data_IF_339131770420
#
_entry.id   IF_339131770420
#
_cell.length_a   1.000
_cell.length_b   1.000
_cell.length_c   1.000
_cell.angle_alpha   90.00
_cell.angle_beta   90.00
_cell.angle_gamma   90.00
#
_symmetry.space_group_name_H-M   'P 1'
#
loop_
_entity.id
_entity.type
_entity.pdbx_description
1 polymer ?
#
# COMPACT_ATOMS: atom_id res chain seq x y z
N UNK A 1 -11.75 2.40 1.29
CA UNK A 1 -11.06 0.99 2.53
C UNK A 1 -9.33 1.41 1.73
N UNK A 2 -9.65 1.31 -0.06
CA UNK A 2 -8.46 1.47 -0.76
C UNK A 2 -7.47 2.38 -0.52
N UNK A 3 -7.64 3.54 -0.76
CA UNK A 3 -6.73 4.57 -0.42
C UNK A 3 -6.77 4.46 1.21
N UNK A 4 -7.06 4.15 2.04
CA UNK A 4 -6.85 4.13 3.30
C UNK A 4 -5.57 2.77 3.61
N UNK A 5 -6.02 1.91 2.75
CA UNK A 5 -4.84 0.87 3.13
C UNK A 5 -3.82 1.02 2.34
N UNK A 6 -3.49 1.93 1.35
CA UNK A 6 -2.35 2.25 0.60
C UNK A 6 -1.69 3.18 1.50
N UNK A 7 -2.62 4.03 2.08
CA UNK A 7 -1.97 5.32 3.28
C UNK A 7 -1.12 4.28 4.18
N UNK A 8 -2.08 3.65 4.95
CA UNK A 8 -1.20 2.70 6.10
C UNK A 8 -0.01 2.29 5.55
N UNK A 9 -0.17 1.31 4.43
CA UNK A 9 1.25 0.63 3.52
C UNK A 9 2.01 1.60 3.69
N UNK A 10 2.27 2.23 2.82
CA UNK A 10 2.74 3.51 2.89
C UNK A 10 3.43 4.06 4.25
N UNK A 11 2.65 4.17 5.25
CA UNK A 11 3.32 4.76 6.84
C UNK A 11 4.14 3.76 6.97
N UNK A 12 3.79 2.50 6.99
CA UNK A 12 4.65 1.27 7.68
C UNK A 12 6.10 1.33 6.63
N UNK A 13 5.66 1.51 5.47
CA UNK A 13 7.47 1.09 4.96
C UNK A 13 8.10 2.74 5.02
N UNK A 14 7.59 3.78 4.75
CA UNK A 14 8.36 4.94 5.19
C UNK A 14 8.69 4.61 6.45
N UNK A 15 8.26 4.11 7.64
CA UNK A 15 8.83 3.60 9.13
C UNK A 15 9.67 2.52 9.00
N UNK A 16 9.67 1.49 7.94
CA UNK A 16 10.53 0.64 8.22
C UNK A 16 11.65 1.06 7.52
N UNK A 17 11.84 1.97 6.50
CA UNK A 17 13.10 2.61 5.81
C UNK A 17 13.58 3.36 7.09
N UNK A 18 13.26 4.04 8.03
CA UNK A 18 13.91 4.62 9.08
C UNK A 18 14.53 3.73 10.06
N UNK A 19 13.96 2.80 10.54
CA UNK A 19 14.10 1.37 11.27
C UNK A 19 15.01 0.34 11.04
N UNK A 20 14.94 0.00 9.63
CA UNK A 20 15.12 -1.30 9.52
C UNK A 20 17.00 -1.14 9.96
N UNK A 21 17.42 -2.64 10.07
CA UNK A 21 19.05 -2.44 10.87
C UNK A 21 19.35 -4.12 10.43
N UNK A 22 20.80 -3.85 10.31
CA UNK A 22 21.54 -4.97 10.01
C UNK A 22 22.38 -5.33 8.93
N UNK A 23 22.70 -6.33 8.41
CA UNK A 23 23.82 -6.52 7.74
C UNK A 23 22.95 -6.48 5.91
N UNK A 24 21.74 -5.98 5.79
CA UNK A 24 21.40 -5.78 4.69
C UNK A 24 20.12 -4.36 4.66
N UNK A 25 20.77 -3.58 5.48
CA UNK A 25 20.40 -1.93 5.82
C UNK A 25 20.25 -1.47 4.50
N UNK A 26 21.57 -1.00 3.44
CA UNK A 26 21.41 -0.16 2.64
C UNK A 26 20.61 -0.58 1.32
N UNK A 27 20.50 -2.04 1.61
CA UNK A 27 19.72 -2.34 0.33
C UNK A 27 18.44 -2.26 0.95
N UNK A 28 17.48 -2.21 1.93
CA UNK A 28 16.44 -2.70 2.44
C UNK A 28 15.94 -1.01 1.99
N UNK A 29 16.71 0.07 3.06
CA UNK A 29 16.59 1.41 3.34
C UNK A 29 16.33 1.96 1.74
N UNK A 30 17.27 1.80 0.79
CA UNK A 30 16.87 1.65 -0.47
C UNK A 30 15.46 1.27 -1.42
N UNK A 31 15.17 -0.06 -1.12
CA UNK A 31 14.10 -1.01 -1.74
C UNK A 31 12.78 -0.27 -0.68
N UNK A 32 12.65 0.02 0.52
CA UNK A 32 11.70 0.58 1.10
C UNK A 32 11.52 2.04 0.65
N UNK A 33 12.40 2.96 -0.03
CA UNK A 33 12.47 3.81 -0.57
C UNK A 33 11.51 4.29 -1.92
N UNK A 34 11.69 3.11 -2.49
CA UNK A 34 11.63 3.16 -3.53
C UNK A 34 9.92 2.86 -3.46
N UNK A 35 9.25 1.96 -2.64
CA UNK A 35 8.49 1.49 -2.72
C UNK A 35 7.12 2.36 -1.66
N UNK A 36 7.63 3.03 -1.15
CA UNK A 36 6.69 4.09 0.07
C UNK A 36 7.10 5.47 -1.19
N UNK A 37 7.97 6.00 -1.68
CA UNK A 37 7.61 7.00 -2.79
C UNK A 37 6.76 6.54 -3.75
N UNK A 38 6.38 5.46 -4.56
CA UNK A 38 5.54 4.91 -5.72
C UNK A 38 3.73 4.82 -4.54
N UNK A 39 4.00 4.46 -3.49
CA UNK A 39 2.62 4.98 -2.91
C UNK A 39 2.38 6.07 -2.46
N UNK A 40 3.16 7.02 -2.11
CA UNK A 40 3.24 8.62 -1.96
C UNK A 40 2.22 8.56 -3.69
N UNK A 41 2.53 8.59 -4.67
CA UNK A 41 2.10 9.20 -6.01
C UNK A 41 1.06 8.44 -5.49
N UNK A 42 0.23 6.88 -5.78
CA UNK A 42 -0.74 6.27 -5.80
C UNK A 42 -1.91 6.57 -4.66
N UNK A 43 -1.53 7.02 -3.36
CA UNK A 43 -2.63 7.91 -2.50
C UNK A 43 -2.82 8.73 -3.22
N UNK A 44 -2.08 10.03 -4.20
CA UNK A 44 -2.54 11.40 -4.54
C UNK A 44 -3.88 10.68 -5.51
N UNK A 45 -3.38 9.81 -6.38
CA UNK A 45 -4.23 9.39 -7.59
C UNK A 45 -5.65 8.82 -7.18
N UNK A 46 -5.56 8.13 -6.16
CA UNK A 46 -6.48 7.30 -5.42
C UNK A 46 -7.28 8.82 -5.04
N UNK A 47 -7.03 9.20 -3.75
CA UNK A 47 -7.79 10.41 -3.14
C UNK A 47 -8.05 11.29 -4.82
N UNK A 48 -7.86 11.56 -5.56
CA UNK A 48 -8.18 12.49 -6.69
C UNK A 48 -9.32 11.92 -7.28
N UNK A 49 -9.03 10.56 -7.66
CA UNK A 49 -10.05 9.99 -8.20
C UNK A 49 -11.75 10.15 -7.36
N UNK A 50 -11.56 9.76 -6.07
CA UNK A 50 -12.85 10.13 -5.11
C UNK A 50 -13.45 11.17 -4.97
N UNK A 51 -12.58 12.35 -5.40
CA UNK A 51 -12.72 13.96 -5.40
C UNK A 51 -13.81 14.08 -6.85
N UNK A 52 -12.93 13.12 -8.04
CA UNK A 52 -13.50 13.56 -9.36
C UNK A 52 -14.95 12.80 -9.34
N UNK A 53 -15.10 11.62 -8.35
CA UNK A 53 -16.38 11.03 -7.98
C UNK A 53 -17.67 11.76 -7.29
N UNK A 54 -17.23 12.80 -7.29
CA UNK A 54 -18.15 13.51 -6.63
C UNK A 54 -18.09 13.64 -4.46
N UNK A 55 -17.10 12.73 -3.71
CA UNK A 55 -16.95 12.44 -2.62
C UNK A 55 -16.04 13.02 -2.12
N UNK A 56 -15.47 13.19 -0.69
CA UNK A 56 -14.38 13.69 -0.12
C UNK A 56 -13.97 12.49 0.02
N UNK A 57 -12.39 12.95 -0.07
CA UNK A 57 -11.54 12.10 0.33
C UNK A 57 -11.41 12.12 1.94
N UNK A 58 -10.77 10.64 3.02
CA UNK A 58 -11.02 11.35 4.42
C UNK A 58 -8.99 11.45 4.11
N UNK A 59 -8.84 12.16 4.96
CA UNK A 59 -8.01 13.36 5.46
C UNK A 59 -7.45 13.43 6.68
N UNK A 60 -7.83 12.19 7.83
CA UNK A 60 -7.48 12.30 9.01
C UNK A 60 -6.72 10.92 9.67
N UNK A 61 -5.83 11.51 10.23
CA UNK A 61 -5.29 9.80 11.10
C UNK A 61 -6.65 8.78 11.48
N UNK A 62 -7.47 9.27 12.24
CA UNK A 62 -8.26 8.40 12.41
C UNK A 62 -9.68 8.02 11.32
N UNK A 63 -9.72 8.69 11.08
CA UNK A 63 -10.12 8.28 9.50
C UNK A 63 -9.45 7.10 8.87
N UNK A 64 -8.66 7.66 8.03
CA UNK A 64 -7.54 6.34 7.37
C UNK A 64 -7.60 5.10 8.00
N UNK A 65 -7.05 5.27 9.98
CA UNK A 65 -7.23 4.07 10.68
C UNK A 65 -8.58 3.11 10.88
N UNK A 66 -9.67 4.12 10.64
CA UNK A 66 -10.91 3.43 10.95
C UNK A 66 -11.10 2.37 9.46
N UNK A 67 -11.11 3.26 8.42
CA UNK A 67 -11.25 2.79 6.86
C UNK A 67 -9.73 1.45 6.54
N UNK A 68 -8.97 1.62 7.32
CA UNK A 68 -7.71 0.40 6.77
C UNK A 68 -8.03 -0.68 7.44
N UNK A 69 -7.59 -2.04 6.56
CA UNK A 69 -7.60 -3.06 6.85
C UNK A 69 -5.79 -3.74 7.40
N UNK A 70 -4.94 -2.62 7.21
CA UNK A 70 -3.38 -2.76 7.50
C UNK A 70 -3.61 -2.54 8.87
N UNK A 71 -2.78 -3.68 9.14
CA UNK A 71 -2.43 -3.44 10.69
C UNK A 71 -0.93 -2.13 11.43
N UNK A 72 -1.39 -1.49 11.45
CA UNK A 72 -0.13 -0.44 11.92
C UNK A 72 1.12 -1.23 12.79
N UNK A 73 2.12 -0.79 12.38
CA UNK A 73 3.22 -1.36 13.55
C UNK A 73 3.64 -0.24 14.63
N UNK A 74 3.72 -0.75 16.02
CA UNK A 74 3.92 -0.55 17.01
C UNK A 74 5.12 -0.85 17.25
N UNK A 75 5.95 -1.67 17.09
CA UNK A 75 6.96 -2.34 17.44
C UNK A 75 8.80 -1.82 16.24
N UNK A 76 9.18 -2.58 16.81
CA UNK A 76 10.79 -2.84 15.86
C UNK A 76 11.26 -4.39 15.41
N UNK A 77 10.26 -4.58 14.69
CA UNK A 77 10.64 -6.20 14.02
C UNK A 77 12.60 -6.14 13.50
N UNK A 78 12.52 -7.17 13.40
CA UNK A 78 14.13 -7.09 12.57
C UNK A 78 13.80 -6.98 10.93
N UNK A 79 14.76 -7.05 10.20
CA UNK A 79 14.76 -6.80 9.26
C UNK A 79 13.65 -7.68 8.14
N UNK A 80 13.74 -9.21 8.58
CA UNK A 80 13.23 -10.24 7.87
C UNK A 80 11.71 -10.13 8.09
N UNK A 81 11.10 -9.94 9.47
CA UNK A 81 9.87 -9.67 9.81
C UNK A 81 9.41 -8.45 9.22
N UNK A 82 10.46 -7.28 9.20
CA UNK A 82 9.57 -6.18 8.25
C UNK A 82 9.14 -6.60 6.87
N UNK A 83 9.94 -7.15 5.82
CA UNK A 83 10.07 -7.28 4.83
C UNK A 83 8.72 -8.69 4.87
N UNK A 84 8.28 -9.54 5.23
CA UNK A 84 7.34 -9.98 6.02
C UNK A 84 6.29 -9.72 5.67
N UNK A 85 6.29 -8.73 6.82
CA UNK A 85 5.18 -8.01 7.17
C UNK A 85 4.70 -7.14 5.97
N UNK A 86 5.42 -6.59 5.58
CA UNK A 86 5.53 -5.74 4.05
C UNK A 86 4.64 -6.41 2.91
N UNK A 87 5.04 -7.83 2.85
CA UNK A 87 4.95 -8.72 1.57
C UNK A 87 3.03 -9.02 1.64
N UNK A 88 2.54 -9.18 3.39
CA UNK A 88 1.54 -9.26 3.76
C UNK A 88 0.40 -8.30 3.07
N UNK A 89 1.45 -7.02 3.76
CA UNK A 89 0.47 -5.50 3.33
C UNK A 89 0.23 -5.45 2.03
N UNK A 90 0.76 -5.86 1.09
CA UNK A 90 0.51 -5.41 -0.45
C UNK A 90 -0.40 -6.71 -0.73
N UNK A 91 0.07 -7.69 -0.04
CA UNK A 91 -1.43 -8.63 -0.80
C UNK A 91 -2.80 -8.48 -0.19
N UNK A 92 -3.01 -7.51 1.26
CA UNK A 92 -4.02 -6.83 1.37
C UNK A 92 -4.40 -5.53 0.57
N UNK A 93 -3.74 -4.74 0.28
CA UNK A 93 -3.88 -3.82 -0.74
C UNK A 93 -4.46 -4.05 -1.99
N UNK A 94 -3.64 -5.77 -2.61
CA UNK A 94 -4.33 -6.23 -3.82
C UNK A 94 -5.72 -6.72 -4.10
N UNK A 95 -6.28 -7.45 -2.53
CA UNK A 95 -7.60 -7.81 -2.28
C UNK A 95 -8.32 -6.47 -2.05
N UNK A 96 -8.06 -5.18 -1.35
CA UNK A 96 -8.22 -4.18 -1.46
C UNK A 96 -9.18 -3.73 -2.83
N UNK A 97 -8.11 -3.66 -3.93
CA UNK A 97 -7.87 -3.01 -5.30
C UNK A 97 -8.96 -3.94 -6.09
N UNK A 98 -8.90 -5.26 -6.17
CA UNK A 98 -9.49 -6.15 -6.61
C UNK A 98 -11.45 -6.00 -6.41
N UNK A 99 -11.30 -5.78 -5.17
CA UNK A 99 -13.04 -5.38 -4.89
C UNK A 99 -13.27 -4.08 -5.72
N UNK A 100 -12.19 -2.82 -6.05
CA UNK A 100 -12.54 -1.73 -6.10
C UNK A 100 -13.07 -1.81 -7.66
N UNK A 101 -12.30 -2.43 -8.27
CA UNK A 101 -12.30 -3.43 -9.38
C UNK A 101 -13.48 -3.92 -9.85
N UNK A 102 -13.92 -4.78 -9.34
CA UNK A 102 -15.28 -5.67 -9.57
C UNK A 102 -16.12 -4.86 -9.41
N UNK A 103 -16.13 -3.55 -8.21
CA UNK A 103 -17.69 -2.69 -7.99
C UNK A 103 -17.59 -1.62 -9.55
N UNK A 104 -16.46 -0.85 -9.77
CA UNK A 104 -16.13 -0.31 -10.85
C UNK A 104 -16.61 -1.14 -12.32
N UNK A 105 -16.58 -2.44 -12.21
CA UNK A 105 -16.40 -3.02 -13.64
C UNK A 105 -18.18 -3.37 -13.95
N UNK A 106 -19.39 -3.72 -12.24
CA UNK A 106 -19.78 -4.03 -12.50
C UNK A 106 -20.87 -2.65 -12.51
N UNK A 107 -20.53 -1.43 -12.34
CA UNK A 107 -21.18 -0.25 -12.57
C UNK A 107 -20.55 0.27 -14.30
N UNK A 108 -19.92 -0.01 -14.77
CA UNK A 108 -19.55 0.14 -15.66
C UNK A 108 -18.62 1.58 -15.32
N UNK A 109 -17.93 1.37 -14.25
CA UNK A 109 -17.00 2.53 -14.64
C UNK A 109 -15.41 2.38 -14.61
N UNK A 110 -15.10 2.30 -16.42
CA UNK A 110 -13.90 2.19 -17.02
C UNK A 110 -13.08 3.07 -16.20
N UNK A 111 -13.17 4.20 -15.76
CA UNK A 111 -12.27 5.60 -15.49
C UNK A 111 -11.19 4.91 -14.22
N UNK A 112 -12.84 4.40 -13.18
CA UNK A 112 -11.94 3.75 -11.65
C UNK A 112 -11.42 2.57 -11.98
N UNK A 113 -11.72 1.41 -13.00
CA UNK A 113 -11.36 0.14 -13.64
C UNK A 113 -9.84 0.23 -13.89
N UNK A 114 -9.43 1.99 -14.40
CA UNK A 114 -8.34 1.86 -15.33
C UNK A 114 -7.33 2.41 -13.88
N UNK A 115 -7.83 2.85 -13.35
CA UNK A 115 -6.88 3.56 -12.33
C UNK A 115 -6.63 2.64 -10.95
N UNK A 116 -7.42 1.61 -11.00
CA UNK A 116 -7.19 0.58 -9.73
C UNK A 116 -6.45 -1.03 -10.21
N UNK A 117 -6.72 -1.24 -11.74
CA UNK A 117 -5.86 -2.04 -11.94
C UNK A 117 -4.24 -2.67 -12.50
N UNK A 118 -3.14 -1.49 -12.40
CA UNK A 118 -2.69 -1.13 -12.13
C UNK A 118 -1.91 -1.20 -10.25
N UNK A 119 -2.76 -0.67 -10.24
CA UNK A 119 -2.17 -0.75 -8.20
C UNK A 119 -2.37 -2.62 -7.69
N UNK A 120 -3.37 -3.23 -8.63
CA UNK A 120 -3.04 -5.16 -8.44
C UNK A 120 -2.14 -5.85 -9.00
N UNK A 121 -1.42 -5.01 -9.99
CA UNK A 121 -0.36 -5.48 -10.82
C UNK A 121 1.02 -5.63 -10.01
N UNK A 122 0.87 -4.07 -9.57
CA UNK A 122 2.42 -3.67 -9.06
C UNK A 122 2.02 -4.37 -7.53
N UNK A 123 1.09 -4.16 -6.77
CA UNK A 123 1.34 -4.83 -5.15
C UNK A 123 1.12 -6.14 -5.63
N UNK A 124 0.96 -6.51 -6.36
CA UNK A 124 1.26 -8.85 -6.76
C UNK A 124 2.70 -8.30 -6.66
N UNK A 125 3.59 -7.51 -8.07
CA UNK A 125 4.49 -7.83 -7.48
C UNK A 125 5.54 -7.51 -6.98
N UNK A 126 4.90 -6.47 -6.55
CA UNK A 126 6.18 -5.87 -5.13
C UNK A 126 5.84 -7.43 -4.28
N UNK A 127 4.82 -7.95 -3.64
CA UNK A 127 4.63 -8.84 -2.28
C UNK A 127 5.41 -10.11 -2.92
N UNK A 128 5.34 -10.55 -4.28
CA UNK A 128 6.56 -11.55 -5.10
C UNK A 128 7.81 -11.13 -4.59
N UNK A 129 8.53 -9.86 -4.34
CA UNK A 129 9.75 -9.29 -4.65
C UNK A 129 10.14 -9.76 -3.26
N UNK A 130 9.37 -9.04 -2.36
CA UNK A 130 9.51 -9.13 -0.75
C UNK A 130 9.45 -10.65 -0.18
N UNK A 131 8.79 -10.97 -0.35
CA UNK A 131 8.57 -12.85 -0.18
C UNK A 131 10.65 -13.57 -0.71
N UNK A 132 10.45 -13.23 -2.14
CA UNK A 132 12.26 -13.35 -2.19
C UNK A 132 12.48 -12.75 -1.49
N UNK A 133 12.89 -11.91 -1.01
CA UNK A 133 14.00 -10.95 -0.42
C UNK A 133 13.88 -11.59 1.04
N UNK A 134 13.09 -12.63 1.77
CA UNK A 134 12.81 -12.93 2.78
C UNK A 134 13.38 -14.26 2.81
N UNK A 135 13.57 -14.60 1.67
CA UNK A 135 14.01 -16.53 1.89
C UNK A 135 15.79 -16.46 2.02
#
# INVERSE_FOLDING_TARGET
RLLADTYALYLKTHGYHWNVEGPHFQQLHALFMQQYTEMWTAVDELAERIRALGEYAPSSYAEMAALSSIQEETGHPDWKQMVTNLAKGHEEVAKSARNVLRIAEEIGDDATADVVTPRITLHEKTAWMLRATAQ
#
